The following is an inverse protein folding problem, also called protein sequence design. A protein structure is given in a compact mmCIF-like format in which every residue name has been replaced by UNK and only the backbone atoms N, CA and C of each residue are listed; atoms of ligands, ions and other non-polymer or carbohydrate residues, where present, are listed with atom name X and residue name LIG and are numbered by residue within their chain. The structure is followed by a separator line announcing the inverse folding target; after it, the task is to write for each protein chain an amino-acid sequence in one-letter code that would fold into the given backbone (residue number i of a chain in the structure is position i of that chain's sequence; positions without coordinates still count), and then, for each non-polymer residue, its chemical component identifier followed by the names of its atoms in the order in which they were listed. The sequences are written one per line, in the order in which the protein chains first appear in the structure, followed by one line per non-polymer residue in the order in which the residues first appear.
data_IF_677559488388
#
_entry.id   IF_677559488388
#
_cell.length_a   1.000
_cell.length_b   1.000
_cell.length_c   1.000
_cell.angle_alpha   90.00
_cell.angle_beta   90.00
_cell.angle_gamma   90.00
#
_symmetry.space_group_name_H-M   'P 1'
#
loop_
_entity.id
_entity.type
_entity.pdbx_description
1 polymer ?
#
# COMPACT_ATOMS: atom_id res chain seq x y z
N UNK A 1 -14.79 13.15 3.23
CA UNK A 1 -13.60 11.97 2.92
C UNK A 1 -12.36 12.37 2.51
N UNK A 2 -11.34 12.23 2.98
CA UNK A 2 -9.84 12.82 2.41
C UNK A 2 -8.70 12.00 3.35
N UNK A 3 -8.64 10.38 2.67
CA UNK A 3 -7.59 9.67 2.99
C UNK A 3 -6.69 9.49 1.43
N UNK A 4 -6.29 10.39 0.74
CA UNK A 4 -5.91 9.81 -0.45
C UNK A 4 -4.45 9.51 0.41
N UNK A 5 -3.71 8.42 0.47
CA UNK A 5 -2.78 7.72 0.93
C UNK A 5 -1.57 8.77 0.53
N UNK A 6 -0.20 8.24 1.33
CA UNK A 6 0.97 9.03 0.63
C UNK A 6 2.10 7.64 0.21
N UNK A 7 2.89 7.56 -0.56
CA UNK A 7 3.85 6.70 -0.99
C UNK A 7 5.22 7.56 -0.96
N UNK A 8 5.77 7.14 0.26
CA UNK A 8 7.28 7.36 0.14
C UNK A 8 8.51 6.54 -0.62
N UNK A 9 8.86 6.88 -1.42
CA UNK A 9 10.12 5.96 -1.78
C UNK A 9 11.28 6.42 -1.47
N UNK A 10 12.45 5.48 -0.37
CA UNK A 10 13.33 5.63 -0.38
C UNK A 10 14.51 4.81 -1.31
N UNK A 11 15.72 5.28 -1.26
CA UNK A 11 16.56 4.21 -1.92
C UNK A 11 18.02 5.08 -1.38
N UNK A 12 18.50 3.82 -1.04
CA UNK A 12 19.61 4.27 -0.17
C UNK A 12 20.93 4.33 -1.32
N UNK A 13 22.15 5.05 -1.06
CA UNK A 13 23.46 4.83 -1.38
C UNK A 13 23.88 3.70 -1.84
N UNK A 14 23.88 2.91 -0.57
CA UNK A 14 24.12 1.51 -1.11
C UNK A 14 23.01 0.63 -1.15
N UNK A 15 22.88 -0.64 -1.64
CA UNK A 15 22.01 -1.18 -1.67
C UNK A 15 21.41 -2.54 -0.83
N UNK A 16 23.42 -2.64 -0.12
CA UNK A 16 23.13 -3.81 1.08
C UNK A 16 22.49 -2.85 2.17
N UNK A 17 22.31 -2.19 1.77
CA UNK A 17 21.22 -1.32 3.17
C UNK A 17 19.85 -1.62 3.10
N UNK A 18 19.27 -1.60 1.61
CA UNK A 18 17.89 -1.99 1.31
C UNK A 18 17.17 -3.15 2.38
N UNK A 19 17.59 -3.85 2.81
CA UNK A 19 16.97 -4.63 3.75
C UNK A 19 16.95 -4.12 5.49
N UNK A 20 18.00 -2.74 5.89
CA UNK A 20 17.69 -2.37 7.06
C UNK A 20 16.77 -1.13 6.88
N UNK A 21 16.94 -0.25 5.23
CA UNK A 21 15.77 0.45 5.19
C UNK A 21 14.74 0.67 5.31
N UNK A 22 14.15 -1.27 5.21
CA UNK A 22 12.90 -1.86 5.17
C UNK A 22 12.48 -2.18 6.22
N UNK A 23 13.49 -2.44 7.13
CA UNK A 23 13.16 -2.40 8.93
C UNK A 23 12.88 -1.40 9.45
N UNK A 24 13.44 -0.21 9.15
CA UNK A 24 13.36 1.05 9.09
C UNK A 24 12.07 1.66 9.22
N UNK A 25 11.58 1.21 8.27
CA UNK A 25 10.69 1.86 7.25
C UNK A 25 9.04 0.93 7.79
N UNK A 26 8.82 0.05 7.77
CA UNK A 26 8.28 -0.89 8.55
C UNK A 26 6.83 -0.65 9.41
N UNK A 27 7.38 0.49 10.56
CA UNK A 27 6.68 0.79 11.46
C UNK A 27 6.39 2.20 11.22
N UNK A 28 6.06 2.37 10.43
CA UNK A 28 5.56 3.63 9.25
C UNK A 28 4.50 3.32 7.70
N UNK A 29 5.13 1.99 8.02
CA UNK A 29 3.47 1.39 7.09
C UNK A 29 2.46 1.08 7.87
N UNK A 30 1.36 2.13 6.56
CA UNK A 30 0.12 2.11 7.42
C UNK A 30 -0.79 0.53 7.65
N UNK A 31 -0.16 -0.57 6.89
CA UNK A 31 -0.65 -1.74 6.50
C UNK A 31 0.31 -2.71 6.22
N UNK A 32 0.31 -4.06 6.69
CA UNK A 32 1.37 -4.95 6.76
C UNK A 32 1.63 -5.04 5.02
N UNK A 33 0.40 -4.94 3.88
CA UNK A 33 0.83 -5.18 2.46
C UNK A 33 1.28 -3.63 1.74
N UNK A 34 1.49 -2.51 2.69
CA UNK A 34 2.02 -1.10 2.54
C UNK A 34 2.98 -1.06 2.51
N UNK A 35 4.05 -2.37 2.30
CA UNK A 35 5.42 -1.95 1.74
C UNK A 35 6.33 -3.19 1.35
N UNK A 36 6.76 -2.65 0.08
CA UNK A 36 7.54 -3.30 -0.72
C UNK A 36 9.22 -2.82 -0.96
N UNK A 37 9.88 -4.25 -0.97
CA UNK A 37 11.27 -4.09 -1.06
C UNK A 37 11.93 -4.41 -2.13
N UNK A 38 12.41 -3.64 -2.87
CA UNK A 38 12.69 -3.62 -4.37
C UNK A 38 14.41 -4.51 -3.94
N UNK A 39 15.03 -4.11 -5.48
CA UNK A 39 16.51 -4.51 -5.32
C UNK A 39 17.39 -3.50 -4.75
N UNK A 40 17.26 -2.41 -5.04
CA UNK A 40 17.80 -1.23 -4.50
C UNK A 40 16.97 -0.15 -3.79
N UNK A 41 15.70 -0.32 -3.70
CA UNK A 41 14.79 0.57 -3.31
C UNK A 41 13.63 -0.06 -2.18
N UNK A 42 13.21 0.84 -1.35
CA UNK A 42 12.08 0.56 -0.54
C UNK A 42 10.96 1.35 -0.67
N UNK A 43 9.54 0.79 -1.00
CA UNK A 43 8.55 1.70 -1.19
C UNK A 43 7.86 1.36 0.34
N UNK A 44 7.38 2.29 1.26
CA UNK A 44 5.80 2.61 1.51
C UNK A 44 4.99 3.43 1.44
N UNK A 45 3.70 3.09 2.02
CA UNK A 45 2.50 3.84 2.28
C UNK A 45 2.46 3.76 3.50
N UNK A 46 2.58 5.67 3.71
CA UNK A 46 1.87 6.19 5.18
C UNK A 46 0.90 6.69 4.84
N UNK A 47 0.55 7.00 6.22
CA UNK A 47 -1.26 7.59 6.78
C UNK A 47 -1.06 9.02 6.38
N UNK A 48 -0.11 9.82 6.21
CA UNK A 48 -0.19 10.86 6.40
C UNK A 48 1.46 11.69 6.55
N UNK A 49 1.41 12.08 5.01
CA UNK A 49 3.01 13.27 4.83
C UNK A 49 3.58 13.83 5.48
N UNK A 50 3.18 14.52 6.42
CA UNK A 50 3.93 14.70 7.95
C UNK A 50 5.20 13.59 8.65
N UNK A 51 4.36 13.01 8.22
CA UNK A 51 5.77 11.66 9.09
C UNK A 51 6.97 11.09 8.13
N UNK A 52 6.82 12.18 6.77
CA UNK A 52 8.62 11.96 6.01
C UNK A 52 9.44 12.53 7.06
N UNK A 53 9.11 13.53 7.93
CA UNK A 53 10.28 14.25 8.74
C UNK A 53 10.61 13.36 9.64
N UNK A 54 9.54 11.88 9.94
CA UNK A 54 10.35 11.21 11.08
C UNK A 54 10.88 9.88 10.23
N UNK A 55 10.63 9.50 9.27
CA UNK A 55 11.13 8.21 8.71
C UNK A 55 12.99 9.13 8.24
N UNK A 56 12.79 10.39 7.71
CA UNK A 56 14.18 11.08 7.54
C UNK A 56 14.94 11.01 8.61
N UNK A 57 14.51 11.13 9.40
CA UNK A 57 15.38 11.17 10.81
C UNK A 57 15.75 9.30 11.43
N UNK A 58 14.63 8.68 11.36
CA UNK A 58 15.02 7.12 11.31
C UNK A 58 16.26 6.86 10.92
N UNK A 59 15.81 6.84 9.46
CA UNK A 59 17.08 6.52 8.34
C UNK A 59 18.52 7.63 8.84
N UNK A 60 18.50 8.26 9.34
CA UNK A 60 19.44 9.36 9.61
C UNK A 60 20.34 8.59 11.16
N UNK A 61 19.60 8.35 12.00
CA UNK A 61 19.79 7.44 13.18
C UNK A 61 20.47 6.41 13.03
N UNK A 62 19.85 5.44 12.22
CA UNK A 62 20.45 4.11 11.81
C UNK A 62 22.03 4.82 10.95
N UNK A 63 22.18 5.74 10.40
CA UNK A 63 23.11 5.82 9.69
C UNK A 63 23.42 5.73 8.06
N UNK A 64 22.28 5.45 7.78
CA UNK A 64 21.50 5.21 6.42
C UNK A 64 21.78 6.34 5.37
N UNK A 65 22.69 6.05 4.29
CA UNK A 65 22.69 7.34 3.22
C UNK A 65 21.97 6.93 2.68
N UNK A 66 21.01 8.26 2.20
CA UNK A 66 20.19 8.07 0.93
C UNK A 66 20.17 9.23 -0.26
N UNK A 67 20.09 8.23 -1.17
CA UNK A 67 20.44 8.50 -2.91
C UNK A 67 19.06 9.61 -3.08
N UNK A 68 18.13 9.05 -2.68
CA UNK A 68 16.25 9.27 -3.15
C UNK A 68 15.77 9.55 -2.02
N UNK A 69 14.97 10.19 -1.79
CA UNK A 69 13.87 10.86 -0.58
C UNK A 69 12.69 11.04 -1.16
N UNK A 70 11.74 10.33 -1.81
CA UNK A 70 10.82 10.99 -2.36
C UNK A 70 9.43 10.85 -1.77
N UNK A 71 8.22 11.76 -1.70
CA UNK A 71 7.08 11.54 -1.70
C UNK A 71 6.26 12.06 -2.45
N UNK A 72 5.49 10.28 -3.09
CA UNK A 72 4.66 10.26 -4.40
C UNK A 72 3.42 10.57 -3.78
N UNK A 73 2.53 10.55 -5.03
CA UNK A 73 0.68 10.53 -4.67
C UNK A 73 0.70 9.23 -5.28
N UNK A 74 -0.24 8.34 -4.39
CA UNK A 74 -0.30 6.51 -4.60
C UNK A 74 -1.06 7.10 -6.46
N UNK A 75 -0.11 5.38 -6.99
CA UNK A 75 -0.78 5.14 -8.06
C UNK A 75 -2.74 5.10 -8.16
N UNK A 76 -3.14 5.52 -9.94
CA UNK A 76 -4.00 5.07 -9.92
C UNK A 76 -4.90 3.99 -9.88
N UNK A 77 -3.82 2.96 -9.92
CA UNK A 77 -3.99 1.62 -9.99
C UNK A 77 -4.28 1.08 -8.29
N UNK A 78 -3.55 1.24 -7.36
CA UNK A 78 -3.97 1.56 -5.84
C UNK A 78 -4.83 1.73 -5.45
N UNK A 79 -5.59 2.87 -5.79
CA UNK A 79 -6.88 3.44 -5.22
C UNK A 79 -7.76 2.45 -6.16
N UNK A 80 -7.77 1.74 -7.53
CA UNK A 80 -8.49 1.07 -7.83
C UNK A 80 -8.78 -0.66 -7.28
N UNK A 81 -7.65 -0.81 -7.13
CA UNK A 81 -8.03 -1.82 -5.88
C UNK A 81 -8.66 -1.84 -4.81
N UNK A 82 -8.33 -1.28 -4.02
CA UNK A 82 -9.03 -0.23 -2.45
C UNK A 82 -10.78 -0.19 -2.90
N UNK A 83 -10.98 0.41 -4.12
CA UNK A 83 -12.33 0.37 -4.53
C UNK A 83 -13.52 -0.72 -5.29
N UNK A 84 -12.47 -2.08 -5.87
CA UNK A 84 -13.06 -2.72 -6.61
C UNK A 84 -13.10 -4.42 -5.44
N UNK A 85 -12.36 -4.30 -4.28
CA UNK A 85 -12.76 -5.15 -3.34
C UNK A 85 -13.58 -5.86 -3.06
N UNK A 86 -15.11 -5.06 -3.51
CA UNK A 86 -16.24 -5.10 -3.01
C UNK A 86 -17.06 -6.31 -4.35
N UNK A 87 -16.88 -6.95 -5.47
CA UNK A 87 -17.30 -7.53 -6.38
C UNK A 87 -16.62 -8.85 -6.84
N UNK A 88 -16.89 -9.58 -5.78
CA UNK A 88 -16.40 -11.20 -5.80
C UNK A 88 -16.89 -11.89 -4.62
N UNK A 89 -18.22 -12.41 -4.38
CA UNK A 89 -18.89 -13.67 -4.77
C UNK A 89 -20.08 -13.23 -5.47
N UNK A 90 -20.50 -13.13 -6.73
CA UNK A 90 -21.64 -13.52 -7.34
C UNK A 90 -21.89 -15.11 -7.19
N UNK A 91 -22.17 -15.48 -5.71
CA UNK A 91 -22.24 -17.26 -5.54
C UNK A 91 -23.83 -17.23 -6.53
N UNK A 92 -23.84 -17.80 -7.35
CA UNK A 92 -25.02 -18.14 -8.56
C UNK A 92 -25.91 -19.14 -7.54
N UNK A 93 -26.94 -19.03 -8.14
CA UNK A 93 -27.79 -20.40 -8.19
C UNK A 93 -29.25 -20.09 -6.63
N UNK A 94 -30.07 -19.77 -6.81
CA UNK A 94 -31.55 -20.01 -6.62
C UNK A 94 -32.09 -19.91 -8.25
N UNK A 95 -32.13 -21.25 -8.75
CA UNK A 95 -33.26 -21.50 -9.52
C UNK A 95 -34.27 -22.77 -9.28
N UNK A 96 -35.06 -21.82 -8.00
CA UNK A 96 -36.27 -22.57 -8.12
C UNK A 96 -37.33 -22.16 -9.61
N UNK A 97 -37.01 -23.30 -9.86
CA UNK A 97 -38.41 -23.62 -11.29
C UNK A 97 -39.51 -24.26 -10.50
N UNK A 98 -40.23 -23.64 -9.75
CA UNK A 98 -41.45 -24.62 -8.95
C UNK A 98 -42.65 -23.22 -8.97
N UNK A 99 -44.25 -23.33 -9.27
CA UNK A 99 -44.60 -24.30 -9.90
C UNK A 99 -45.78 -23.65 -10.22
N UNK A 100 -46.31 -24.23 -11.45
CA UNK A 100 -46.98 -24.36 -11.90
C UNK A 100 -48.83 -23.84 -11.44
N UNK A 101 -49.46 -23.13 -12.41
CA UNK A 101 -51.21 -23.20 -12.25
C UNK A 101 -51.73 -22.23 -12.23
N UNK A 102 -52.98 -21.81 -13.05
CA UNK A 102 -54.02 -21.51 -12.91
C UNK A 102 -54.12 -20.56 -13.57
N UNK A 103 -54.76 -20.25 -15.27
CA UNK A 103 -56.31 -20.36 -15.38
C UNK A 103 -56.86 -19.11 -14.97
N UNK A 104 -57.44 -17.62 -15.65
CA UNK A 104 -58.87 -17.79 -16.31
C UNK A 104 -58.49 -16.57 -16.63
#
# INVERSE_FOLDING_TARGET
MRVGGQVVFAQPVDPRDVPTTGRVLEPFARDDDAIRIDAEAVTVSIADGVQLGQVARRLDDEGIQMDELALRRPSLDEVFLAITGHVTEENELDVDADTERRSS
#
